data_IF_684815572249
#
_entry.id   IF_684815572249
#
_cell.length_a   1.000
_cell.length_b   1.000
_cell.length_c   1.000
_cell.angle_alpha   90.00
_cell.angle_beta   90.00
_cell.angle_gamma   90.00
#
_symmetry.space_group_name_H-M   'P 1'
#
loop_
_entity.id
_entity.type
_entity.pdbx_description
1 polymer ?
#
# COMPACT_ATOMS: atom_id res chain seq x y z
N UNK A 1 -55.31 27.99 -34.41
CA UNK A 1 -55.51 28.23 -33.09
C UNK A 1 -54.97 27.40 -32.09
N UNK A 2 -53.86 27.22 -31.53
CA UNK A 2 -53.19 26.69 -30.44
C UNK A 2 -52.72 25.14 -30.45
N UNK A 3 -51.13 25.77 -30.86
CA UNK A 3 -49.94 24.61 -30.63
C UNK A 3 -48.45 25.21 -30.15
N UNK A 4 -48.71 25.74 -28.38
CA UNK A 4 -47.31 26.06 -28.26
C UNK A 4 -47.81 25.10 -26.48
N UNK A 5 -46.92 23.83 -26.72
CA UNK A 5 -47.03 23.35 -25.37
C UNK A 5 -46.40 22.06 -24.99
N UNK A 6 -45.33 21.52 -26.40
CA UNK A 6 -44.92 20.49 -26.11
C UNK A 6 -43.10 20.81 -25.77
N UNK A 7 -42.57 21.53 -25.91
CA UNK A 7 -41.20 21.79 -25.97
C UNK A 7 -40.46 21.93 -24.67
N UNK A 8 -41.25 22.13 -23.64
CA UNK A 8 -40.28 22.19 -22.32
C UNK A 8 -40.33 21.28 -21.33
N UNK A 9 -40.88 19.94 -21.73
CA UNK A 9 -40.92 18.82 -20.74
C UNK A 9 -39.87 17.86 -21.45
N UNK A 10 -38.90 17.84 -22.49
CA UNK A 10 -37.76 17.41 -22.85
C UNK A 10 -36.70 17.84 -22.61
N UNK A 11 -36.55 19.48 -21.96
CA UNK A 11 -35.25 20.15 -21.72
C UNK A 11 -35.12 19.30 -20.42
N UNK A 12 -35.87 19.24 -19.66
CA UNK A 12 -35.75 18.70 -18.20
C UNK A 12 -35.11 17.26 -18.00
N UNK A 13 -35.39 16.27 -18.74
CA UNK A 13 -35.07 15.00 -18.95
C UNK A 13 -33.53 14.86 -18.68
N UNK A 14 -33.35 15.60 -20.04
CA UNK A 14 -31.93 15.66 -20.25
C UNK A 14 -30.66 15.78 -19.47
N UNK A 15 -31.28 16.93 -18.78
CA UNK A 15 -30.19 17.42 -17.58
C UNK A 15 -29.93 16.51 -15.86
N UNK A 16 -31.14 15.62 -16.20
CA UNK A 16 -30.90 15.03 -14.93
C UNK A 16 -30.50 13.49 -15.18
N UNK A 17 -30.48 13.12 -16.38
CA UNK A 17 -29.80 12.02 -16.72
C UNK A 17 -27.61 11.98 -17.19
N UNK A 18 -27.44 13.48 -17.67
CA UNK A 18 -25.99 14.06 -17.49
C UNK A 18 -25.38 14.31 -15.92
N UNK A 19 -26.35 14.14 -14.90
CA UNK A 19 -25.82 14.01 -13.30
C UNK A 19 -25.08 12.69 -13.01
N UNK A 20 -25.85 11.60 -13.47
CA UNK A 20 -24.95 10.50 -13.02
C UNK A 20 -23.88 9.98 -13.42
N UNK A 21 -23.39 10.35 -14.51
CA UNK A 21 -21.89 10.33 -15.01
C UNK A 21 -21.04 11.02 -14.78
N UNK A 22 -20.98 11.28 -13.33
CA UNK A 22 -19.73 11.75 -12.69
C UNK A 22 -18.97 10.60 -12.30
N UNK A 23 -17.81 10.61 -12.89
CA UNK A 23 -16.83 9.33 -12.83
C UNK A 23 -16.63 9.65 -11.29
N UNK A 24 -16.89 8.54 -10.47
CA UNK A 24 -16.28 8.47 -9.73
C UNK A 24 -14.77 8.67 -9.41
N UNK A 25 -14.59 9.47 -8.95
CA UNK A 25 -13.53 9.88 -8.33
C UNK A 25 -12.78 8.79 -7.64
N UNK A 26 -11.55 8.04 -8.15
CA UNK A 26 -11.00 6.81 -7.62
C UNK A 26 -10.48 7.50 -6.48
N UNK A 27 -11.12 7.74 -4.57
CA UNK A 27 -10.12 8.45 -4.00
C UNK A 27 -9.08 7.12 -3.41
N UNK A 28 -7.39 7.86 -3.79
CA UNK A 28 -6.61 7.60 -3.26
C UNK A 28 -6.40 7.05 -1.85
N UNK A 29 -6.52 5.99 -1.72
CA UNK A 29 -6.09 5.71 0.02
C UNK A 29 -4.84 6.17 0.83
N UNK A 30 -4.61 6.89 1.32
CA UNK A 30 -3.38 7.15 1.86
C UNK A 30 -3.02 6.14 3.14
N UNK A 31 -1.87 5.83 3.13
CA UNK A 31 -1.22 5.46 3.70
C UNK A 31 0.39 5.86 4.09
N UNK A 32 0.65 5.29 5.81
CA UNK A 32 1.99 5.80 6.20
C UNK A 32 2.16 5.11 7.17
N UNK A 33 3.78 5.24 6.78
CA UNK A 33 4.95 4.26 7.59
C UNK A 33 5.60 4.83 7.90
N UNK A 34 5.92 4.52 9.40
CA UNK A 34 6.58 5.21 10.41
C UNK A 34 7.70 3.98 10.92
N UNK A 35 8.71 4.51 11.58
CA UNK A 35 10.16 3.78 12.06
C UNK A 35 10.40 4.18 13.44
N UNK A 36 10.42 3.77 14.36
CA UNK A 36 10.80 3.88 15.76
C UNK A 36 12.19 4.31 15.68
N UNK A 37 13.16 3.66 14.94
CA UNK A 37 14.45 4.34 14.46
C UNK A 37 14.79 4.33 12.92
N UNK A 38 15.11 5.29 12.84
CA UNK A 38 15.91 5.65 11.44
C UNK A 38 17.26 5.30 11.31
N UNK A 39 18.09 5.29 12.15
CA UNK A 39 19.48 4.56 11.79
C UNK A 39 19.58 3.81 12.81
N UNK A 40 19.06 2.17 13.04
CA UNK A 40 19.44 1.44 13.68
C UNK A 40 20.71 0.62 13.70
N UNK A 41 21.41 0.44 14.69
CA UNK A 41 22.48 -0.31 14.70
C UNK A 41 22.04 -1.91 14.01
N UNK A 42 23.31 -2.54 12.96
CA UNK A 42 22.94 -4.11 12.58
C UNK A 42 22.14 -5.16 13.86
N UNK A 43 20.88 -5.79 13.44
CA UNK A 43 20.39 -7.10 14.80
C UNK A 43 19.32 -6.36 15.53
N UNK A 44 19.52 -4.62 15.62
CA UNK A 44 18.71 -3.80 16.44
C UNK A 44 17.45 -3.77 16.07
N UNK A 45 16.54 -4.57 17.11
CA UNK A 45 15.11 -4.38 16.67
C UNK A 45 14.30 -3.19 16.04
N UNK A 46 13.81 -2.96 15.26
CA UNK A 46 12.82 -1.93 14.83
C UNK A 46 11.90 -1.93 14.39
N UNK A 47 10.66 -1.24 15.13
CA UNK A 47 9.67 -1.20 15.36
C UNK A 47 8.89 -0.42 14.04
N UNK A 48 8.15 -1.20 13.32
CA UNK A 48 6.89 -0.57 12.03
C UNK A 48 5.77 -0.26 12.43
N UNK A 49 5.16 1.18 12.06
CA UNK A 49 3.81 0.88 12.23
C UNK A 49 3.22 1.28 10.71
N UNK A 50 2.43 0.93 10.27
CA UNK A 50 1.93 1.05 9.42
C UNK A 50 0.60 1.81 9.92
N UNK A 51 -0.11 2.17 9.23
CA UNK A 51 -1.82 2.94 9.10
C UNK A 51 -2.51 3.66 7.58
N UNK A 52 -3.59 3.53 7.67
CA UNK A 52 -4.48 3.66 7.08
C UNK A 52 -5.24 4.89 6.96
N UNK A 53 -5.60 5.49 5.90
CA UNK A 53 -6.55 6.37 5.96
C UNK A 53 -8.21 6.35 6.54
N UNK A 54 -8.10 4.63 5.57
CA UNK A 54 -9.65 4.16 5.64
C UNK A 54 -9.54 2.57 6.71
N UNK A 55 -10.69 1.54 6.87
CA UNK A 55 -10.14 0.55 7.28
C UNK A 55 -10.14 -0.38 6.38
N UNK A 56 -9.34 -0.86 5.91
CA UNK A 56 -9.31 -1.92 4.82
C UNK A 56 -9.64 -3.42 5.60
N UNK A 57 -10.30 -4.62 4.27
CA UNK A 57 -10.66 -5.61 4.90
C UNK A 57 -9.43 -6.53 4.55
N UNK A 58 -8.48 -6.27 4.41
CA UNK A 58 -7.22 -6.93 3.70
C UNK A 58 -5.94 -6.54 4.79
N UNK A 59 -5.36 -7.09 4.99
CA UNK A 59 -3.89 -7.01 5.84
C UNK A 59 -2.69 -6.51 4.82
N UNK A 60 -1.89 -5.79 5.17
CA UNK A 60 -1.36 -4.89 4.62
C UNK A 60 0.19 -5.81 4.62
N UNK A 61 0.72 -5.80 3.50
CA UNK A 61 2.36 -6.53 3.50
C UNK A 61 3.49 -5.47 3.65
N UNK A 62 4.36 -5.81 4.05
CA UNK A 62 5.69 -4.93 4.48
C UNK A 62 6.84 -6.03 3.81
N UNK A 63 7.78 -5.05 2.96
CA UNK A 63 8.61 -5.49 2.57
C UNK A 63 10.31 -5.01 3.13
N UNK A 64 11.20 -5.48 3.02
CA UNK A 64 12.64 -4.94 3.43
C UNK A 64 13.35 -5.04 1.94
N UNK A 65 13.81 -4.16 0.88
CA UNK A 65 14.75 -4.50 0.17
C UNK A 65 15.55 -4.14 0.60
N UNK A 66 17.06 -5.01 0.44
CA UNK A 66 18.22 -4.65 1.09
C UNK A 66 19.20 -3.36 0.09
N UNK A 67 20.27 -2.82 0.26
CA UNK A 67 21.12 -2.20 0.15
C UNK A 67 21.44 -2.40 -1.77
N UNK A 68 21.48 -1.80 -2.41
CA UNK A 68 21.96 -1.90 -3.54
C UNK A 68 21.07 -2.55 -4.25
N UNK A 69 19.58 -2.94 -4.01
CA UNK A 69 18.74 -4.00 -4.73
C UNK A 69 17.87 -2.94 -5.19
N UNK A 70 16.84 -3.69 -6.08
CA UNK A 70 15.67 -2.83 -6.80
C UNK A 70 14.56 -3.91 -6.15
N UNK A 71 13.20 -2.98 -6.08
CA UNK A 71 12.03 -3.61 -6.28
C UNK A 71 11.89 -4.85 -6.89
N UNK A 72 12.54 -4.83 -8.26
CA UNK A 72 12.21 -6.06 -8.97
C UNK A 72 13.01 -7.34 -8.50
N UNK A 73 14.15 -6.83 -7.90
CA UNK A 73 14.66 -8.16 -7.19
C UNK A 73 14.13 -8.69 -6.50
N UNK A 74 13.25 -8.00 -5.81
CA UNK A 74 12.66 -9.12 -4.65
C UNK A 74 10.84 -9.53 -4.91
N UNK A 75 10.58 -9.09 -6.03
CA UNK A 75 8.86 -9.36 -6.97
C UNK A 75 8.91 -10.63 -6.53
N UNK A 76 9.80 -11.65 -6.86
CA UNK A 76 9.64 -13.27 -6.19
C UNK A 76 9.09 -13.45 -4.71
N UNK A 77 9.39 -12.53 -3.77
CA UNK A 77 9.04 -12.66 -2.43
C UNK A 77 7.87 -12.48 -1.94
N UNK A 78 7.34 -11.43 -2.46
CA UNK A 78 5.90 -10.75 -2.70
C UNK A 78 4.87 -11.58 -3.25
N UNK A 79 5.21 -12.59 -4.29
CA UNK A 79 4.28 -12.88 -4.97
C UNK A 79 3.91 -14.67 -4.74
N UNK A 80 5.20 -15.47 -3.99
CA UNK A 80 5.67 -16.50 -3.88
C UNK A 80 5.13 -17.11 -2.48
N UNK A 81 5.09 -18.50 -2.60
CA UNK A 81 4.46 -19.45 -1.39
C UNK A 81 5.35 -18.94 -0.62
N UNK A 82 4.65 -19.65 1.08
CA UNK A 82 5.63 -18.82 2.00
C UNK A 82 6.50 -19.53 2.48
N UNK A 83 6.52 -20.60 1.37
CA UNK A 83 7.90 -21.52 1.21
C UNK A 83 8.97 -20.87 1.11
N UNK A 84 8.99 -20.17 0.21
CA UNK A 84 10.59 -19.33 -0.50
C UNK A 84 10.46 -18.14 0.56
N UNK A 85 9.80 -17.63 1.22
CA UNK A 85 10.12 -16.60 2.03
C UNK A 85 11.06 -17.18 2.72
N UNK A 86 10.81 -18.34 3.88
CA UNK A 86 11.60 -18.88 4.30
C UNK A 86 13.18 -19.66 4.12
N UNK A 87 12.87 -19.99 2.83
CA UNK A 87 14.55 -20.68 2.16
C UNK A 87 15.69 -19.09 1.79
N UNK A 88 14.71 -18.19 1.29
CA UNK A 88 15.82 -16.74 1.00
C UNK A 88 16.27 -16.13 2.50
N UNK A 89 17.26 -16.65 3.03
CA UNK A 89 18.18 -15.10 3.51
C UNK A 89 18.41 -14.38 2.76
N UNK A 90 17.82 -12.72 2.55
CA UNK A 90 17.70 -12.60 1.76
C UNK A 90 18.96 -11.50 1.50
N UNK A 91 19.52 -12.18 0.14
CA UNK A 91 20.26 -11.47 -0.04
C UNK A 91 19.77 -10.01 -0.91
N UNK A 92 18.61 -9.71 -1.35
CA UNK A 92 17.91 -8.94 -2.08
C UNK A 92 16.93 -8.06 -1.14
N UNK A 93 16.11 -9.22 -0.04
CA UNK A 93 15.29 -8.44 0.41
C UNK A 93 14.46 -9.99 1.42
N UNK A 94 13.13 -9.28 2.10
CA UNK A 94 13.05 -9.98 2.76
C UNK A 94 11.35 -9.60 3.15
N UNK A 95 10.03 -10.68 3.58
CA UNK A 95 8.95 -9.77 3.51
C UNK A 95 8.99 -9.82 5.35
N UNK A 96 8.47 -8.68 5.66
CA UNK A 96 8.37 -8.56 7.67
C UNK A 96 6.59 -8.88 7.51
N UNK A 97 7.35 -9.66 8.85
CA UNK A 97 5.20 -10.10 9.44
C UNK A 97 4.61 -9.07 9.90
N UNK A 98 3.62 -8.74 9.39
CA UNK A 98 2.89 -7.21 9.94
C UNK A 98 1.91 -8.19 10.84
N UNK A 99 1.35 -7.15 11.92
CA UNK A 99 0.24 -7.67 12.67
C UNK A 99 -0.89 -6.71 12.71
N UNK A 100 -2.40 -6.90 12.08
CA UNK A 100 -2.82 -5.78 12.42
C UNK A 100 -3.46 -5.75 13.81
N UNK A 101 -3.05 -4.50 14.68
CA UNK A 101 -3.48 -3.81 16.20
C UNK A 101 -4.68 -2.88 15.99
N UNK A 102 -5.72 -2.62 15.13
CA UNK A 102 -6.60 -1.57 15.39
C UNK A 102 -7.17 -1.79 13.56
N UNK A 103 -8.56 -1.66 13.58
CA UNK A 103 -9.14 -1.56 12.17
C UNK A 103 -8.15 -1.05 10.80
N UNK A 104 -7.32 0.43 11.44
CA UNK A 104 -6.41 1.22 10.03
C UNK A 104 -5.14 0.70 10.77
N UNK A 105 -4.41 0.21 11.74
CA UNK A 105 -3.22 0.70 12.09
C UNK A 105 -2.39 -1.57 11.81
N UNK A 106 -0.71 -1.44 11.81
CA UNK A 106 -0.40 -2.45 11.83
C UNK A 106 1.05 -2.12 12.35
N UNK A 107 1.40 -2.64 13.00
CA UNK A 107 2.77 -3.36 13.79
C UNK A 107 3.32 -4.72 13.18
N UNK A 108 4.96 -3.71 13.09
CA UNK A 108 6.10 -5.00 12.69
C UNK A 108 7.12 -4.71 13.67
N UNK A 109 7.70 -5.75 13.49
CA UNK A 109 9.35 -5.83 14.37
C UNK A 109 10.02 -6.42 13.37
N UNK A 110 11.29 -5.67 12.71
CA UNK A 110 12.12 -5.68 11.91
C UNK A 110 13.41 -5.91 12.42
N UNK A 111 14.34 -6.50 11.95
CA UNK A 111 16.15 -6.57 12.14
C UNK A 111 16.92 -6.98 11.23
N UNK A 112 17.53 -5.54 10.69
CA UNK A 112 18.34 -5.81 9.52
C UNK A 112 19.60 -6.39 9.34
N UNK A 113 19.77 -7.54 8.79
CA UNK A 113 20.65 -8.54 9.33
C UNK A 113 22.31 -8.26 8.77
N UNK A 114 22.25 -6.82 8.28
CA UNK A 114 23.66 -6.41 7.85
C UNK A 114 23.22 -4.40 7.77
N UNK A 115 24.86 -3.66 8.09
CA UNK A 115 24.60 -2.59 7.76
C UNK A 115 24.29 -2.01 6.30
N UNK A 116 24.00 -0.88 6.00
CA UNK A 116 23.41 -0.25 4.59
C UNK A 116 22.24 0.43 4.57
N UNK A 117 21.48 0.90 3.94
CA UNK A 117 20.79 1.45 3.00
C UNK A 117 19.34 0.94 3.25
N UNK A 118 18.49 0.38 3.48
CA UNK A 118 17.44 -0.46 3.40
C UNK A 118 16.18 0.35 3.16
N UNK A 119 15.56 -0.46 2.46
CA UNK A 119 13.98 0.49 1.98
C UNK A 119 12.59 -0.27 2.47
N UNK A 120 11.48 0.28 3.30
CA UNK A 120 10.77 -0.64 3.82
C UNK A 120 9.82 -0.13 2.82
N UNK A 121 9.23 -0.76 2.50
CA UNK A 121 8.12 -0.95 1.11
C UNK A 121 6.53 -1.28 1.75
N UNK A 122 5.63 -0.85 1.21
CA UNK A 122 4.34 -1.48 1.36
C UNK A 122 3.97 -1.36 0.06
N UNK A 123 3.97 -2.65 -0.60
CA UNK A 123 3.48 -2.62 -2.00
C UNK A 123 2.39 -2.43 -2.36
N UNK A 124 1.99 -2.01 -3.55
CA UNK A 124 0.89 -1.77 -4.12
C UNK A 124 -0.03 -2.87 -4.65
N UNK A 125 0.17 -3.71 -3.91
CA UNK A 125 -0.84 -5.29 -4.02
C UNK A 125 -1.76 -4.99 -3.18
N UNK A 126 -3.43 -5.06 -3.81
CA UNK A 126 -4.51 -5.36 -3.23
C UNK A 126 -4.87 -6.53 -3.71
N UNK A 127 -5.80 -7.68 -3.02
CA UNK A 127 -6.94 -8.21 -3.29
C UNK A 127 -7.86 -8.14 -4.72
N UNK A 128 -8.04 -9.01 -5.47
CA UNK A 128 -9.07 -8.54 -6.59
C UNK A 128 -9.67 -7.71 -5.77
N UNK A 129 -10.32 -6.66 -6.76
CA UNK A 129 -12.15 -5.82 -6.68
C UNK A 129 -11.10 -4.82 -5.36
N UNK A 130 -10.85 -4.54 -4.95
CA UNK A 130 -10.05 -3.54 -3.71
C UNK A 130 -8.89 -2.45 -4.73
N UNK A 131 -9.43 -0.80 -4.47
CA UNK A 131 -8.64 -0.15 -4.87
C UNK A 131 -7.10 -0.35 -4.48
N UNK A 132 -6.01 -0.32 -5.73
CA UNK A 132 -4.82 -0.46 -5.69
C UNK A 132 -4.48 1.03 -4.70
N UNK A 133 -3.83 0.89 -3.50
CA UNK A 133 -3.10 2.20 -2.59
C UNK A 133 -2.02 2.37 -3.76
N UNK A 134 -1.22 3.66 -3.40
CA UNK A 134 0.19 4.19 -4.15
C UNK A 134 1.20 3.22 -3.42
N UNK A 135 2.46 2.70 -3.81
CA UNK A 135 3.35 2.27 -2.96
C UNK A 135 4.19 3.09 -1.85
N UNK A 136 4.34 2.80 -0.42
CA UNK A 136 5.01 3.68 0.63
C UNK A 136 6.17 3.31 0.91
N UNK A 137 7.08 4.28 0.27
CA UNK A 137 8.66 3.72 0.78
C UNK A 137 8.96 4.70 2.13
N UNK A 138 10.00 4.05 2.34
CA UNK A 138 10.83 4.43 4.33
C UNK A 138 12.14 3.75 3.94
N UNK A 139 13.11 4.67 3.82
CA UNK A 139 14.51 4.63 3.86
C UNK A 139 14.66 4.59 5.79
N UNK A 140 15.99 3.97 5.50
CA UNK A 140 16.34 2.98 6.92
C UNK A 140 18.09 2.84 6.78
N UNK A 141 18.64 3.72 7.73
CA UNK A 141 20.27 3.30 7.69
C UNK A 141 20.77 2.85 8.67
N UNK A 142 21.05 1.86 8.45
CA UNK A 142 21.99 0.68 9.32
C UNK A 142 23.59 0.72 9.43
N UNK A 143 23.79 0.82 10.95
CA UNK A 143 24.72 1.42 10.95
C UNK A 143 25.83 -0.13 11.51
#
# INVERSE_FOLDING_TARGET
>A
MSGRCRSRRVLVAVAVLALCLAPAASAKIKLWLSVSDGTPRVRQPVTVVLRSEVNLRYDLKLIAVAPGKSWYDVVGVVTGDSVVAKASIPRDGFAVPVVRIAPNRWRARVKFPRAGRWRLIIPNEAPEGFMIPPPVVRVVVVH
#
